data_IF_611906256305
#
_entry.id   IF_611906256305
#
_cell.length_a   1.000
_cell.length_b   1.000
_cell.length_c   1.000
_cell.angle_alpha   90.00
_cell.angle_beta   90.00
_cell.angle_gamma   90.00
#
_symmetry.space_group_name_H-M   'P 1'
#
loop_
_entity.id
_entity.type
_entity.pdbx_description
1 polymer ?
#
# COMPACT_ATOMS: atom_id res chain seq x y z
N UNK A 1 -16.95 10.48 40.44
CA UNK A 1 -15.83 8.89 40.12
C UNK A 1 -16.23 8.00 39.48
N UNK A 2 -17.15 7.11 39.85
CA UNK A 2 -17.76 6.01 39.13
C UNK A 2 -18.60 6.13 37.98
N UNK A 3 -19.15 7.12 37.48
CA UNK A 3 -19.02 7.82 36.47
C UNK A 3 -18.41 8.40 35.21
N UNK A 4 -17.32 8.66 35.61
CA UNK A 4 -16.30 9.36 35.05
C UNK A 4 -15.37 7.76 34.76
N UNK A 5 -15.50 6.93 35.15
CA UNK A 5 -14.58 6.07 34.94
C UNK A 5 -15.35 4.91 33.92
N UNK A 6 -16.86 5.06 33.83
CA UNK A 6 -17.32 4.35 33.06
C UNK A 6 -16.95 5.20 31.63
N UNK A 7 -17.28 6.69 31.73
CA UNK A 7 -17.40 7.43 30.51
C UNK A 7 -15.81 6.97 30.16
N UNK A 8 -14.82 7.09 30.25
CA UNK A 8 -13.53 6.97 29.73
C UNK A 8 -13.32 5.49 28.96
N UNK A 9 -13.89 4.45 29.75
CA UNK A 9 -13.84 3.00 29.41
C UNK A 9 -14.69 3.07 28.21
N UNK A 10 -15.78 3.78 28.11
CA UNK A 10 -16.96 3.83 26.74
C UNK A 10 -16.33 4.37 25.72
N UNK A 11 -15.30 5.54 26.46
CA UNK A 11 -14.76 6.44 25.10
C UNK A 11 -13.63 5.47 24.37
N UNK A 12 -12.92 4.77 25.55
CA UNK A 12 -11.80 3.66 25.20
C UNK A 12 -12.47 2.62 23.63
N UNK A 13 -13.33 2.16 24.26
CA UNK A 13 -14.01 1.20 23.57
C UNK A 13 -14.89 1.56 22.05
N UNK A 14 -15.04 2.51 21.94
CA UNK A 14 -15.76 3.34 20.81
C UNK A 14 -14.70 3.93 19.96
N UNK A 15 -13.07 4.15 20.86
CA UNK A 15 -12.37 4.59 19.84
C UNK A 15 -11.65 3.20 19.36
N UNK A 16 -11.16 2.22 20.16
CA UNK A 16 -11.00 0.56 19.80
C UNK A 16 -11.71 0.23 18.24
N UNK A 17 -13.13 0.24 18.16
CA UNK A 17 -14.48 -0.18 17.25
C UNK A 17 -13.96 0.84 16.11
N UNK A 18 -13.98 1.98 16.16
CA UNK A 18 -13.54 2.81 15.01
C UNK A 18 -12.28 2.40 14.67
N UNK A 19 -11.31 2.11 15.02
CA UNK A 19 -10.05 1.58 14.51
C UNK A 19 -10.15 0.12 13.70
N UNK A 20 -10.87 -0.68 14.42
CA UNK A 20 -11.01 -2.04 13.82
C UNK A 20 -11.93 -1.58 12.40
N UNK A 21 -13.26 -0.50 12.75
CA UNK A 21 -13.86 -0.41 11.20
C UNK A 21 -13.04 0.49 10.26
N UNK A 22 -11.86 0.95 10.53
CA UNK A 22 -11.18 1.54 9.41
C UNK A 22 -10.28 0.28 9.12
N UNK A 23 -9.70 -0.39 9.97
CA UNK A 23 -8.99 -1.11 9.45
C UNK A 23 -9.97 -2.36 8.61
N UNK A 24 -10.45 -2.74 8.78
CA UNK A 24 -11.73 -3.57 7.96
C UNK A 24 -12.21 -2.83 6.69
N UNK A 25 -12.23 -1.39 6.82
CA UNK A 25 -12.78 -1.06 5.80
C UNK A 25 -11.43 -0.87 4.54
N UNK A 26 -10.58 -0.39 5.36
CA UNK A 26 -8.99 -0.61 4.32
C UNK A 26 -8.68 -2.12 3.45
N UNK A 27 -9.30 -2.92 3.68
CA UNK A 27 -9.11 -4.36 3.43
C UNK A 27 -10.39 -4.50 2.76
N UNK A 28 -11.49 -3.89 2.74
CA UNK A 28 -12.17 -4.05 2.06
C UNK A 28 -12.32 -3.62 0.83
N UNK A 29 -11.92 -2.45 1.22
CA UNK A 29 -11.54 -1.55 -0.02
C UNK A 29 -10.90 -1.71 -1.39
N UNK A 30 -9.71 -2.57 -0.85
CA UNK A 30 -8.47 -2.84 -1.19
C UNK A 30 -8.26 -4.65 -1.80
N UNK A 31 -9.52 -5.34 -0.88
CA UNK A 31 -9.72 -6.70 -1.08
C UNK A 31 -10.19 -7.18 -2.25
N UNK A 32 -9.96 -6.94 -3.76
CA UNK A 32 -10.42 -7.50 -5.11
C UNK A 32 -9.78 -9.24 -4.91
N UNK A 33 -10.48 -9.64 -5.92
CA UNK A 33 -10.18 -10.80 -6.22
C UNK A 33 -9.00 -10.57 -7.22
N UNK A 34 -8.28 -11.63 -7.77
CA UNK A 34 -6.96 -11.62 -8.84
C UNK A 34 -6.15 -10.28 -8.57
N UNK A 35 -6.00 -9.74 -7.38
CA UNK A 35 -4.76 -8.78 -7.04
C UNK A 35 -3.86 -9.71 -6.40
N UNK A 36 -2.38 -9.34 -6.90
CA UNK A 36 -1.56 -10.15 -6.34
C UNK A 36 -1.41 -9.78 -4.34
N UNK A 37 -0.90 -10.84 -3.94
CA UNK A 37 -0.74 -10.73 -2.23
C UNK A 37 0.36 -9.57 -1.89
N UNK A 38 -0.10 -9.38 -0.87
CA UNK A 38 0.66 -8.22 -0.30
C UNK A 38 -0.55 -7.46 0.72
N UNK A 39 -0.28 -6.59 1.89
CA UNK A 39 -0.34 -5.88 2.68
C UNK A 39 -1.05 -4.56 2.71
N UNK A 40 -2.19 -3.34 2.53
CA UNK A 40 -2.40 -2.58 2.27
C UNK A 40 -1.53 -1.46 3.29
N UNK A 41 -1.29 -1.89 4.26
CA UNK A 41 -1.05 -1.26 5.53
C UNK A 41 -1.70 -0.59 6.49
N UNK A 42 -1.83 0.34 7.23
CA UNK A 42 -2.78 1.78 7.77
C UNK A 42 -3.35 2.30 7.04
N UNK A 43 -4.49 2.36 6.87
CA UNK A 43 -5.39 3.06 6.16
C UNK A 43 -4.94 4.62 6.04
N UNK A 44 -5.12 4.84 4.74
CA UNK A 44 -4.60 6.39 4.26
C UNK A 44 -2.83 5.95 4.26
N UNK A 45 -2.37 6.06 5.39
CA UNK A 45 -0.79 6.04 4.85
C UNK A 45 -0.23 5.13 4.71
N UNK A 46 -1.02 3.80 4.58
CA UNK A 46 -0.23 2.51 3.85
C UNK A 46 0.75 2.09 4.75
N UNK A 47 1.99 2.06 3.51
CA UNK A 47 3.41 1.40 4.11
C UNK A 47 4.51 2.48 3.61
N UNK A 48 3.87 3.92 3.68
CA UNK A 48 4.91 4.83 2.99
C UNK A 48 6.21 5.26 4.05
N UNK A 49 5.28 4.92 5.37
CA UNK A 49 6.92 5.41 6.48
C UNK A 49 7.89 4.28 6.40
N UNK A 50 7.61 3.29 6.42
CA UNK A 50 8.77 1.56 6.04
C UNK A 50 9.20 2.27 4.69
N UNK A 51 8.55 2.40 3.66
CA UNK A 51 8.98 2.47 1.99
C UNK A 51 10.31 3.74 2.65
N UNK A 52 9.93 5.34 2.79
CA UNK A 52 10.79 5.96 2.77
C UNK A 52 12.06 6.01 3.73
N UNK A 53 11.37 4.92 4.99
CA UNK A 53 12.96 4.70 6.06
C UNK A 53 13.83 3.65 5.69
N UNK A 54 13.36 2.80 4.34
CA UNK A 54 14.20 1.61 4.29
C UNK A 54 14.16 1.53 2.59
N UNK A 55 13.22 2.10 2.12
CA UNK A 55 14.14 2.11 0.30
C UNK A 55 13.89 0.89 0.02
N UNK A 56 15.02 0.66 -1.00
CA UNK A 56 15.31 -0.54 -1.51
C UNK A 56 15.13 -1.94 -0.45
N UNK A 57 15.70 -1.67 0.50
CA UNK A 57 15.41 -2.96 2.04
C UNK A 57 13.76 -3.03 2.13
N UNK A 58 13.13 -2.45 2.05
CA UNK A 58 11.66 -1.88 1.92
C UNK A 58 11.42 -3.50 0.98
N UNK A 59 11.58 -3.14 -0.58
CA UNK A 59 11.31 -3.75 -1.79
C UNK A 59 11.55 -5.51 -1.11
N UNK A 60 13.16 -5.32 -0.94
CA UNK A 60 13.93 -7.21 -0.64
C UNK A 60 12.68 -7.65 0.12
N UNK A 61 12.43 -6.93 1.50
CA UNK A 61 11.69 -7.93 2.85
C UNK A 61 10.28 -8.04 2.13
N UNK A 62 9.57 -7.22 1.39
CA UNK A 62 8.33 -7.54 0.88
C UNK A 62 8.41 -8.87 -0.28
N UNK A 63 9.70 -8.67 -1.27
CA UNK A 63 9.77 -9.68 -2.11
C UNK A 63 9.24 -11.02 -1.29
N UNK A 64 10.51 -10.86 -0.48
CA UNK A 64 10.68 -12.19 0.32
C UNK A 64 9.57 -12.36 1.13
N UNK A 65 8.74 -11.80 1.39
CA UNK A 65 7.32 -12.54 1.92
C UNK A 65 5.97 -12.57 1.01
N UNK A 66 6.01 -11.59 -0.15
CA UNK A 66 4.84 -12.10 -0.95
C UNK A 66 5.54 -12.71 -2.15
N UNK A 67 6.52 -12.40 -2.69
CA UNK A 67 7.12 -13.07 -4.16
C UNK A 67 7.08 -11.72 -4.94
N UNK A 68 7.82 -12.26 -6.35
CA UNK A 68 7.73 -10.88 -7.15
C UNK A 68 7.00 -10.17 -7.98
N UNK A 69 5.58 -10.49 -7.33
CA UNK A 69 4.45 -9.25 -7.64
C UNK A 69 3.52 -9.05 -6.28
N UNK A 70 4.10 -8.26 -5.88
CA UNK A 70 2.95 -7.49 -4.64
C UNK A 70 2.41 -6.38 -4.13
N UNK A 71 1.07 -6.43 -4.07
CA UNK A 71 0.58 -5.07 -3.37
C UNK A 71 0.94 -4.37 -2.07
N UNK A 72 0.89 -2.96 -2.34
CA UNK A 72 1.09 -2.20 -1.19
C UNK A 72 0.38 -0.84 -1.29
N UNK A 73 0.17 -0.14 -0.37
CA UNK A 73 -0.17 1.33 -0.70
C UNK A 73 0.80 2.48 -0.01
N UNK A 74 1.67 3.33 -1.15
CA UNK A 74 2.93 4.13 -0.89
C UNK A 74 2.48 5.20 -1.49
N UNK A 75 3.34 6.30 -0.90
CA UNK A 75 3.04 7.50 -1.35
C UNK A 75 1.56 7.91 -1.96
N UNK A 76 0.60 7.47 -0.86
CA UNK A 76 -0.71 7.93 -0.92
C UNK A 76 -1.55 7.29 -2.01
N UNK A 77 -1.16 6.35 -2.97
CA UNK A 77 -1.75 5.50 -3.74
C UNK A 77 -0.92 4.27 -3.72
N UNK A 78 -2.64 3.14 -3.62
CA UNK A 78 -2.56 1.38 -3.88
C UNK A 78 -2.10 1.13 -5.00
N UNK A 79 -0.78 0.65 -5.07
CA UNK A 79 0.56 -0.02 -5.79
C UNK A 79 0.56 -1.19 -6.17
N UNK A 80 1.08 -1.45 -7.11
CA UNK A 80 1.62 -3.24 -7.17
C UNK A 80 3.14 -2.77 -7.72
N UNK A 81 3.65 -3.75 -7.48
CA UNK A 81 5.36 -3.54 -7.25
C UNK A 81 5.59 -5.20 -8.11
N UNK A 82 6.35 -4.93 -8.89
CA UNK A 82 7.28 -6.28 -10.12
C UNK A 82 8.25 -6.34 -9.32
N UNK A 83 9.53 -7.41 -8.96
CA UNK A 83 10.50 -7.52 -9.19
C UNK A 83 10.99 -8.79 -10.15
N UNK A 84 9.85 -8.89 -10.87
CA UNK A 84 10.02 -10.15 -12.05
C UNK A 84 10.66 -9.06 -13.37
N UNK A 85 11.81 -9.50 -13.71
CA UNK A 85 12.59 -8.90 -14.80
C UNK A 85 11.71 -9.23 -15.99
N UNK A 86 11.09 -10.59 -16.52
CA UNK A 86 10.30 -11.34 -17.72
C UNK A 86 9.14 -10.09 -17.76
N UNK A 87 8.45 -9.88 -16.75
CA UNK A 87 7.22 -9.13 -16.61
C UNK A 87 7.62 -7.19 -16.58
N UNK A 88 9.02 -7.11 -16.00
CA UNK A 88 9.02 -5.76 -16.32
C UNK A 88 9.44 -5.35 -17.61
N UNK A 89 10.14 -6.10 -18.31
CA UNK A 89 10.64 -6.42 -19.88
C UNK A 89 9.57 -6.08 -20.48
N UNK A 90 8.67 -6.96 -20.12
CA UNK A 90 6.95 -7.47 -20.87
C UNK A 90 6.50 -5.94 -20.93
N UNK A 91 6.00 -5.22 -19.64
CA UNK A 91 5.82 -3.63 -19.65
C UNK A 91 6.09 -3.11 -20.08
N UNK A 92 7.37 -2.74 -20.14
CA UNK A 92 8.02 -1.78 -20.76
C UNK A 92 7.99 -1.37 -22.28
N UNK A 93 8.57 -3.00 -22.56
CA UNK A 93 8.08 -3.07 -24.18
C UNK A 93 6.64 -3.10 -24.90
N UNK A 94 5.57 -3.12 -23.97
CA UNK A 94 4.40 -2.71 -24.63
C UNK A 94 4.00 -1.29 -24.05
N UNK A 95 4.49 -0.54 -23.30
CA UNK A 95 4.43 0.62 -22.87
C UNK A 95 4.01 1.61 -24.65
N UNK A 96 2.71 2.42 -24.19
CA UNK A 96 2.08 2.85 -25.16
C UNK A 96 1.40 2.09 -26.30
N UNK A 97 1.33 0.73 -25.46
CA UNK A 97 0.14 -0.28 -26.78
C UNK A 97 -0.72 -0.69 -25.42
N UNK A 98 -1.27 0.11 -25.08
CA UNK A 98 -2.75 -0.20 -23.75
C UNK A 98 -2.09 -0.31 -22.09
N UNK A 99 -1.17 0.12 -21.90
CA UNK A 99 -0.13 0.97 -21.16
C UNK A 99 0.11 2.26 -21.09
N UNK A 100 -0.65 3.16 -19.99
CA UNK A 100 -0.25 4.08 -19.60
C UNK A 100 0.89 4.90 -18.74
N UNK A 101 2.26 4.91 -19.25
CA UNK A 101 3.12 5.65 -17.96
C UNK A 101 2.90 6.55 -16.95
N UNK A 102 2.93 6.01 -16.00
CA UNK A 102 2.62 6.72 -14.46
C UNK A 102 4.27 7.54 -14.16
N UNK A 103 4.74 8.38 -15.04
CA UNK A 103 6.08 8.82 -14.87
C UNK A 103 5.77 10.48 -14.02
N UNK A 104 6.89 10.51 -12.71
CA UNK A 104 6.74 11.54 -12.00
C UNK A 104 7.36 13.20 -13.60
N UNK A 105 7.08 14.24 -13.71
CA UNK A 105 7.17 15.16 -14.43
C UNK A 105 8.75 15.52 -14.19
N UNK A 106 9.27 14.81 -13.06
CA UNK A 106 10.39 15.38 -12.76
C UNK A 106 11.05 13.90 -13.11
N UNK A 107 10.92 12.87 -13.65
CA UNK A 107 11.53 11.97 -14.39
C UNK A 107 10.82 12.17 -16.14
N UNK A 108 10.16 12.47 -16.33
CA UNK A 108 10.19 13.28 -17.74
C UNK A 108 10.89 14.06 -18.36
N UNK A 109 11.30 15.00 -17.03
CA UNK A 109 11.99 16.38 -17.56
C UNK A 109 13.81 15.94 -17.63
N UNK A 110 13.74 14.52 -17.10
CA UNK A 110 15.03 14.07 -17.38
C UNK A 110 15.21 13.25 -18.77
N UNK A 111 14.35 12.81 -18.93
CA UNK A 111 14.08 11.77 -20.48
C UNK A 111 14.29 12.51 -21.59
N UNK A 112 13.48 13.66 -21.39
CA UNK A 112 13.80 14.65 -22.82
C UNK A 112 12.22 14.41 -23.28
#
# INVERSE_FOLDING_TARGET
>A
PEMDILSTIALGFIFLCSIIALLRWNEVRYGKKGLPPGTMGWPLSGETPDFLRYGQQFIKNRKARYGDLFKTHILGCPTVISTDPALNRYILLNEGRGLIPGYPQSMLDILG
#
